data_IF_991542706336
#
_entry.id   IF_991542706336
#
_cell.length_a   1.000
_cell.length_b   1.000
_cell.length_c   1.000
_cell.angle_alpha   90.00
_cell.angle_beta   90.00
_cell.angle_gamma   90.00
#
_symmetry.space_group_name_H-M   'P 1'
#
loop_
_entity.id
_entity.type
_entity.pdbx_description
1 polymer ?
#
# COMPACT_ATOMS: atom_id res chain seq x y z
N UNK A 1 20.25 -30.31 40.06
CA UNK A 1 19.64 -29.14 39.94
C UNK A 1 21.19 -27.72 39.19
N UNK A 2 21.28 -28.37 37.82
CA UNK A 2 22.38 -27.43 37.22
C UNK A 2 22.30 -27.47 35.77
N UNK A 3 21.38 -27.85 34.63
CA UNK A 3 21.48 -27.71 33.82
C UNK A 3 20.32 -27.40 32.91
N UNK A 4 19.73 -26.08 33.02
CA UNK A 4 18.84 -25.36 32.44
C UNK A 4 18.78 -23.86 31.79
N UNK A 5 20.73 -23.44 31.90
CA UNK A 5 20.86 -22.06 31.55
C UNK A 5 22.02 -22.06 30.90
N UNK A 6 21.46 -22.70 29.40
CA UNK A 6 22.54 -22.59 28.02
C UNK A 6 21.99 -22.94 26.84
N UNK A 7 20.36 -22.25 26.79
CA UNK A 7 20.28 -22.54 24.79
C UNK A 7 19.44 -20.79 24.57
N UNK A 8 19.68 -19.97 25.34
CA UNK A 8 19.67 -18.63 24.79
C UNK A 8 21.04 -18.34 23.10
N UNK A 9 20.32 -19.73 22.43
CA UNK A 9 20.96 -19.26 20.94
C UNK A 9 20.89 -17.61 20.95
N UNK A 10 21.81 -16.78 20.87
CA UNK A 10 21.81 -15.22 20.36
C UNK A 10 21.34 -15.14 19.14
N UNK A 11 19.98 -14.73 19.50
CA UNK A 11 18.92 -14.28 17.85
C UNK A 11 19.30 -13.31 17.93
N UNK A 12 19.92 -13.12 16.86
CA UNK A 12 20.33 -12.00 15.69
C UNK A 12 19.72 -11.29 14.99
N UNK A 13 19.28 -10.45 14.91
CA UNK A 13 18.69 -9.50 13.72
C UNK A 13 19.15 -10.02 12.60
N UNK A 14 17.71 -10.18 11.71
CA UNK A 14 18.90 -9.69 10.05
C UNK A 14 19.32 -8.63 9.93
N UNK A 15 20.25 -8.57 9.10
CA UNK A 15 20.32 -7.10 8.52
C UNK A 15 20.18 -6.51 7.23
N UNK A 16 19.54 -5.18 7.07
CA UNK A 16 18.74 -5.08 5.98
C UNK A 16 19.50 -3.85 5.37
N UNK A 17 19.96 -3.62 4.62
CA UNK A 17 20.34 -2.04 3.66
C UNK A 17 19.32 -1.63 2.86
N UNK A 18 18.75 -0.56 2.97
CA UNK A 18 18.42 0.68 1.63
C UNK A 18 19.23 1.23 1.33
N UNK A 19 18.91 1.65 -0.07
CA UNK A 19 19.70 1.92 -1.17
C UNK A 19 19.19 2.99 -1.15
N UNK A 20 19.72 4.34 -1.05
CA UNK A 20 18.91 5.63 -1.42
C UNK A 20 20.09 6.73 -2.09
N UNK A 21 19.53 7.70 -2.90
CA UNK A 21 20.03 8.22 -3.92
C UNK A 21 19.33 9.54 -4.08
N UNK A 22 19.56 10.48 -4.69
CA UNK A 22 19.09 11.94 -5.30
C UNK A 22 18.47 11.53 -5.99
N UNK A 23 16.88 11.77 -6.03
CA UNK A 23 15.28 11.62 -6.90
C UNK A 23 14.98 10.37 -6.62
N UNK A 24 15.58 10.20 -5.57
CA UNK A 24 14.89 8.55 -5.09
C UNK A 24 13.07 8.85 -4.80
N UNK A 25 12.49 7.79 -4.82
CA UNK A 25 10.75 8.21 -4.52
C UNK A 25 10.86 7.94 -3.03
N UNK A 26 10.22 8.47 -2.01
CA UNK A 26 9.99 8.73 -0.90
C UNK A 26 9.62 7.68 -0.06
N UNK A 27 8.65 6.88 -0.73
CA UNK A 27 7.73 5.90 0.12
C UNK A 27 8.74 4.69 -0.44
N UNK A 28 9.43 4.46 -1.72
CA UNK A 28 10.00 3.46 -2.21
C UNK A 28 11.46 3.11 -0.55
N UNK A 29 12.01 3.84 0.18
CA UNK A 29 12.71 3.95 1.08
C UNK A 29 12.07 3.92 2.31
N UNK A 30 10.81 4.87 2.67
CA UNK A 30 10.38 4.86 4.45
C UNK A 30 9.86 3.29 4.57
N UNK A 31 8.94 2.97 3.12
CA UNK A 31 8.06 1.65 3.49
C UNK A 31 8.55 0.45 3.33
N UNK A 32 9.87 0.19 2.93
CA UNK A 32 10.41 -1.08 3.26
C UNK A 32 11.18 -0.63 5.13
N UNK A 33 11.54 0.26 5.27
CA UNK A 33 12.36 0.87 6.37
C UNK A 33 10.90 0.41 7.91
N UNK A 34 9.93 1.10 7.38
CA UNK A 34 8.85 1.26 8.62
C UNK A 34 8.46 -0.48 8.73
N UNK A 35 7.97 -1.21 7.01
CA UNK A 35 7.68 -2.85 7.42
C UNK A 35 8.33 -3.68 8.38
N UNK A 36 9.96 -3.48 8.06
CA UNK A 36 11.28 -4.21 8.33
C UNK A 36 11.11 -3.74 9.93
N UNK A 37 11.19 -2.61 10.89
CA UNK A 37 11.10 -2.12 12.02
C UNK A 37 10.15 -2.52 12.49
N UNK A 38 8.54 -2.81 11.84
CA UNK A 38 7.57 -3.10 12.81
C UNK A 38 7.67 -4.59 13.24
N UNK A 39 8.56 -5.40 12.18
CA UNK A 39 8.79 -6.73 12.80
C UNK A 39 9.46 -6.97 13.98
N UNK A 40 8.41 -7.56 14.93
CA UNK A 40 9.56 -8.03 15.97
C UNK A 40 8.68 -9.22 16.74
N UNK A 41 9.52 -10.23 17.49
CA UNK A 41 9.08 -11.57 18.55
C UNK A 41 8.74 -10.94 19.94
N UNK A 42 7.95 -11.24 20.31
CA UNK A 42 7.56 -11.34 21.53
C UNK A 42 8.05 -12.57 22.27
N UNK A 43 9.09 -11.80 23.59
CA UNK A 43 9.79 -12.83 24.50
C UNK A 43 8.91 -13.48 25.53
N UNK A 44 7.34 -13.61 25.68
CA UNK A 44 6.85 -14.19 26.60
C UNK A 44 6.61 -13.06 27.87
N UNK A 45 6.83 -11.97 27.97
CA UNK A 45 7.43 -11.27 29.29
C UNK A 45 6.74 -9.85 28.69
N UNK A 46 6.44 -9.61 27.85
CA UNK A 46 6.01 -8.16 26.90
C UNK A 46 6.87 -7.49 26.30
N UNK A 47 7.96 -8.02 26.30
CA UNK A 47 8.90 -6.58 25.48
C UNK A 47 9.21 -7.59 24.23
N UNK A 48 9.44 -6.56 22.74
CA UNK A 48 9.40 -6.65 21.54
C UNK A 48 11.02 -6.58 21.33
N UNK A 49 11.53 -7.84 20.66
CA UNK A 49 12.55 -8.39 20.19
C UNK A 49 12.46 -8.12 18.92
N UNK A 50 13.40 -7.05 18.23
CA UNK A 50 13.24 -6.67 16.90
C UNK A 50 13.70 -7.53 15.80
N UNK A 51 13.16 -7.92 14.76
CA UNK A 51 13.34 -9.19 13.61
C UNK A 51 14.98 -9.05 12.87
N UNK A 52 14.41 -7.30 12.76
CA UNK A 52 15.37 -6.56 11.72
C UNK A 52 16.36 -5.35 12.39
N UNK A 53 17.80 -5.84 11.38
CA UNK A 53 18.57 -4.41 12.02
C UNK A 53 18.30 -3.75 10.73
N UNK A 54 17.64 -2.40 10.03
CA UNK A 54 17.60 -1.80 9.41
C UNK A 54 18.58 -0.46 9.13
N UNK A 55 19.48 -0.61 8.48
CA UNK A 55 20.28 0.34 7.78
C UNK A 55 20.07 0.93 6.68
N UNK A 56 20.04 2.31 6.55
CA UNK A 56 19.66 3.28 5.21
C UNK A 56 21.18 3.80 4.53
N UNK A 57 21.35 3.63 3.34
CA UNK A 57 22.85 3.42 2.93
C UNK A 57 22.76 4.50 1.54
N UNK A 58 23.44 5.81 1.66
CA UNK A 58 23.29 6.69 0.65
C UNK A 58 24.58 6.32 -0.69
N UNK A 59 24.11 6.29 -1.62
CA UNK A 59 25.00 6.26 -2.84
C UNK A 59 26.30 7.57 -2.96
N UNK A 60 26.24 8.33 -3.08
CA UNK A 60 27.70 9.20 -3.23
C UNK A 60 27.17 9.93 -1.98
N UNK A 61 26.83 10.08 -1.20
CA UNK A 61 26.84 10.94 0.07
C UNK A 61 25.85 10.15 1.15
N UNK A 62 25.73 10.38 2.24
CA UNK A 62 24.93 10.19 3.44
C UNK A 62 23.59 10.86 3.21
N UNK A 63 23.96 11.93 2.29
CA UNK A 63 22.55 13.03 2.36
C UNK A 63 22.01 13.06 1.21
N UNK A 64 20.59 12.94 0.43
CA UNK A 64 20.59 13.38 -0.66
C UNK A 64 18.71 13.45 -0.47
N UNK A 65 18.18 13.96 -2.00
CA UNK A 65 16.80 14.43 -1.53
C UNK A 65 16.18 13.85 -3.12
N UNK A 66 14.89 13.40 -2.28
CA UNK A 66 13.72 12.68 -2.91
C UNK A 66 13.19 13.27 -3.83
N UNK A 67 12.37 12.89 -4.77
CA UNK A 67 11.96 13.55 -6.37
C UNK A 67 11.17 14.36 -5.54
N UNK A 68 10.26 14.37 -4.47
CA UNK A 68 9.27 15.15 -3.58
C UNK A 68 9.64 16.62 -3.04
N UNK A 69 11.14 16.46 -2.81
CA UNK A 69 11.85 17.78 -2.37
C UNK A 69 12.42 17.19 -0.79
N UNK A 70 11.94 16.02 -0.36
CA UNK A 70 12.07 15.80 1.26
C UNK A 70 13.78 15.32 1.00
N UNK A 71 14.70 15.95 2.34
CA UNK A 71 15.88 15.43 2.61
C UNK A 71 15.90 14.13 3.60
N UNK A 72 16.70 13.47 2.81
CA UNK A 72 17.53 12.14 3.65
C UNK A 72 18.75 12.03 3.93
N UNK A 73 18.90 11.91 5.49
CA UNK A 73 20.09 11.41 5.93
C UNK A 73 20.48 10.08 6.22
N UNK A 74 21.42 9.61 5.59
CA UNK A 74 21.34 8.21 5.65
C UNK A 74 22.39 7.86 6.74
N UNK A 75 22.58 6.54 7.22
CA UNK A 75 23.45 6.03 8.72
C UNK A 75 24.70 5.78 8.38
N UNK A 76 24.64 5.43 6.92
CA UNK A 76 26.40 5.23 6.03
C UNK A 76 26.00 5.23 4.32
N UNK A 77 27.17 5.56 3.95
CA UNK A 77 27.66 5.40 2.56
C UNK A 77 28.09 4.12 2.05
N UNK A 78 27.58 4.11 0.48
CA UNK A 78 27.69 2.66 0.31
C UNK A 78 28.91 1.74 0.50
N UNK A 79 30.59 2.64 0.70
CA UNK A 79 31.50 2.84 1.20
C UNK A 79 31.86 2.37 2.68
N UNK A 80 30.80 2.68 3.52
CA UNK A 80 31.11 2.31 4.93
C UNK A 80 29.69 1.91 5.76
N UNK A 81 28.83 0.92 4.67
CA UNK A 81 27.97 0.60 4.76
C UNK A 81 28.24 -0.94 5.16
N UNK A 82 27.73 -1.78 6.73
CA UNK A 82 28.16 -2.94 7.46
C UNK A 82 27.54 -4.04 5.85
N UNK A 83 28.37 -5.45 7.27
CA UNK A 83 27.41 -6.45 6.14
C UNK A 83 26.33 -6.56 5.91
N UNK A 84 25.50 -7.40 5.36
CA UNK A 84 24.29 -7.16 5.07
C UNK A 84 23.38 -8.76 4.62
N UNK A 85 22.76 -9.29 5.36
CA UNK A 85 21.80 -10.30 5.07
C UNK A 85 20.90 -9.86 3.72
N UNK A 86 20.19 -8.73 3.72
CA UNK A 86 19.48 -8.11 2.54
C UNK A 86 19.54 -7.11 1.47
N UNK A 87 20.09 -6.78 0.82
CA UNK A 87 19.98 -5.36 0.19
C UNK A 87 18.69 -4.59 -0.98
N UNK A 88 18.60 -4.06 -0.17
CA UNK A 88 17.37 -3.69 -1.09
C UNK A 88 17.01 -2.02 -1.94
N UNK A 89 17.39 -1.92 -3.06
CA UNK A 89 17.55 -0.71 -4.16
C UNK A 89 15.97 -0.22 -4.06
N UNK A 90 15.96 0.65 -3.26
CA UNK A 90 14.71 1.49 -3.76
C UNK A 90 14.71 2.36 -5.45
N UNK A 91 13.44 2.38 -5.82
CA UNK A 91 12.89 3.17 -6.98
C UNK A 91 13.14 4.40 -6.73
N UNK A 92 13.50 4.95 -8.38
CA UNK A 92 13.01 6.77 -7.86
C UNK A 92 13.49 7.10 -9.79
N UNK A 93 14.05 8.52 -9.79
CA UNK A 93 14.69 9.26 -11.50
C UNK A 93 15.85 8.94 -11.37
N UNK A 94 16.36 8.98 -10.08
CA UNK A 94 18.08 9.17 -10.02
C UNK A 94 18.89 8.01 -10.13
N UNK A 95 18.16 6.48 -9.77
CA UNK A 95 18.63 5.30 -10.14
C UNK A 95 18.65 4.70 -11.86
N UNK A 96 17.68 5.55 -12.66
CA UNK A 96 18.00 5.19 -14.00
C UNK A 96 19.18 6.05 -14.62
N UNK A 97 19.62 6.84 -14.18
CA UNK A 97 21.02 7.09 -14.89
C UNK A 97 22.20 6.53 -14.52
N UNK A 98 23.24 6.33 -16.02
CA UNK A 98 24.26 5.18 -15.89
C UNK A 98 25.15 5.73 -14.65
N UNK A 99 25.39 6.61 -14.42
CA UNK A 99 26.61 6.46 -12.97
C UNK A 99 25.87 5.87 -11.58
N UNK A 100 24.87 6.32 -11.09
CA UNK A 100 23.82 5.82 -10.06
C UNK A 100 23.95 4.14 -10.42
N UNK A 101 23.34 3.69 -11.09
CA UNK A 101 23.16 2.30 -11.65
C UNK A 101 24.45 1.46 -11.43
N UNK A 102 25.30 1.97 -12.12
CA UNK A 102 26.48 1.53 -12.54
C UNK A 102 27.51 1.59 -11.15
N UNK A 103 27.34 2.74 -9.88
CA UNK A 103 28.06 2.61 -9.07
C UNK A 103 27.46 1.42 -8.18
N UNK A 104 26.17 1.53 -7.87
CA UNK A 104 25.24 0.46 -7.27
C UNK A 104 25.66 -1.06 -7.73
N UNK A 105 25.53 -1.40 -8.77
CA UNK A 105 25.72 -2.34 -9.65
C UNK A 105 27.52 -2.82 -8.88
N UNK A 106 28.35 -2.50 -9.05
CA UNK A 106 29.50 -2.49 -8.78
C UNK A 106 29.85 -2.87 -7.07
N UNK A 107 28.70 -1.91 -6.50
CA UNK A 107 28.99 -1.87 -5.32
C UNK A 107 28.43 -3.64 -4.36
N UNK A 108 27.43 -3.49 -5.02
CA UNK A 108 26.49 -5.02 -5.16
C UNK A 108 27.62 -6.62 -5.35
N UNK A 109 27.95 -6.30 -6.55
CA UNK A 109 28.97 -7.51 -6.89
C UNK A 109 30.43 -7.74 -5.84
N UNK A 110 30.51 -6.54 -5.54
CA UNK A 110 31.31 -6.47 -4.00
C UNK A 110 31.47 -7.60 -3.12
N UNK A 111 29.71 -7.55 -3.01
CA UNK A 111 29.12 -8.43 -1.46
C UNK A 111 28.58 -9.58 -2.25
N UNK A 112 28.17 -9.91 -2.94
CA UNK A 112 26.99 -11.11 -3.31
C UNK A 112 27.58 -11.83 -2.58
N UNK A 113 28.80 -12.39 -2.41
CA UNK A 113 28.87 -13.34 -1.23
C UNK A 113 28.56 -13.18 -0.06
N UNK A 114 28.25 -12.57 0.74
CA UNK A 114 27.93 -12.39 2.01
C UNK A 114 26.56 -11.24 2.25
N UNK A 115 25.58 -11.65 0.55
CA UNK A 115 24.56 -11.36 1.06
C UNK A 115 23.35 -12.35 0.68
N UNK A 116 22.60 -12.46 1.47
CA UNK A 116 21.42 -14.04 1.46
C UNK A 116 20.78 -13.49 0.03
N UNK A 117 20.12 -12.21 -0.11
CA UNK A 117 19.19 -11.77 -1.02
C UNK A 117 19.18 -10.16 -1.47
N UNK A 118 19.05 -10.11 -2.46
CA UNK A 118 18.93 -8.74 -3.10
C UNK A 118 17.45 -8.18 -3.75
N UNK A 119 16.61 -7.16 -2.92
CA UNK A 119 15.34 -6.93 -3.13
C UNK A 119 15.77 -5.48 -4.25
N UNK A 120 14.88 -5.00 -5.40
CA UNK A 120 14.49 -3.89 -5.99
C UNK A 120 13.19 -3.41 -6.17
N UNK A 121 12.87 -2.35 -5.46
CA UNK A 121 11.48 -1.48 -5.65
C UNK A 121 11.71 -1.16 -7.14
N UNK A 122 10.45 -1.09 -7.70
CA UNK A 122 9.77 -0.24 -9.05
C UNK A 122 10.83 0.06 -9.74
N UNK A 123 11.66 1.16 -10.34
CA UNK A 123 12.88 1.14 -11.07
C UNK A 123 14.08 1.04 -10.47
N UNK A 124 14.31 0.60 -9.06
CA UNK A 124 15.65 0.18 -8.43
C UNK A 124 16.57 -1.12 -9.18
N UNK A 125 15.55 -1.99 -9.63
CA UNK A 125 16.08 -2.76 -10.64
C UNK A 125 17.02 -2.41 -11.26
N UNK A 126 16.82 -0.95 -11.76
CA UNK A 126 18.11 -0.43 -13.05
C UNK A 126 19.47 -0.22 -12.35
N UNK A 127 19.47 -0.65 -10.77
CA UNK A 127 20.44 -0.62 -9.81
C UNK A 127 21.49 -1.87 -9.77
N UNK A 128 20.11 -2.67 -10.53
CA UNK A 128 20.55 -4.06 -9.93
C UNK A 128 20.67 -5.41 -11.59
N UNK A 129 19.84 -4.61 -12.28
CA UNK A 129 20.07 -5.18 -13.67
C UNK A 129 21.76 -4.96 -14.65
N UNK A 130 22.16 -4.13 -14.17
CA UNK A 130 24.06 -4.04 -14.88
C UNK A 130 24.83 -4.95 -14.17
N UNK A 131 24.73 -5.46 -13.17
CA UNK A 131 25.61 -6.62 -12.30
C UNK A 131 25.35 -8.26 -13.61
N UNK A 132 24.48 -7.90 -14.23
CA UNK A 132 23.93 -9.38 -14.90
C UNK A 132 23.89 -10.59 -14.15
N UNK A 133 23.49 -10.19 -12.71
CA UNK A 133 22.60 -11.01 -11.74
C UNK A 133 21.59 -12.03 -12.05
N UNK A 134 20.30 -10.96 -12.97
CA UNK A 134 19.45 -11.05 -13.42
C UNK A 134 19.15 -11.57 -14.82
N UNK A 135 20.05 -11.93 -15.64
CA UNK A 135 19.96 -12.41 -16.60
C UNK A 135 19.17 -14.15 -16.76
N UNK A 136 18.54 -13.96 -17.30
CA UNK A 136 17.78 -15.27 -17.72
C UNK A 136 16.45 -15.80 -16.73
N UNK A 137 16.27 -14.77 -15.79
CA UNK A 137 15.54 -14.69 -14.59
C UNK A 137 14.12 -13.80 -14.39
N UNK A 138 13.01 -14.19 -14.22
CA UNK A 138 12.11 -13.29 -14.19
C UNK A 138 11.97 -12.40 -13.44
N UNK A 139 11.59 -11.03 -14.04
CA UNK A 139 11.53 -10.03 -13.08
C UNK A 139 10.83 -9.11 -13.35
N UNK A 140 10.14 -8.18 -12.65
CA UNK A 140 9.21 -7.19 -12.50
C UNK A 140 9.83 -5.63 -12.39
N UNK A 141 8.64 -4.79 -12.99
CA UNK A 141 9.37 -2.84 -12.62
C UNK A 141 8.14 -2.62 -13.19
N UNK A 142 8.17 -1.41 -13.03
CA UNK A 142 6.75 -0.21 -13.34
C UNK A 142 6.35 -0.53 -14.81
N UNK A 143 5.24 -0.63 -15.37
CA UNK A 143 4.86 -0.82 -16.46
C UNK A 143 5.76 0.34 -17.62
N UNK A 144 5.53 1.64 -17.09
CA UNK A 144 6.04 2.80 -17.79
C UNK A 144 7.46 2.49 -18.27
N UNK A 145 8.43 1.41 -17.46
CA UNK A 145 9.43 1.51 -17.57
C UNK A 145 9.77 0.44 -18.13
N UNK A 146 9.51 -0.41 -18.55
CA UNK A 146 9.52 -2.30 -18.71
C UNK A 146 10.21 -2.03 -20.28
N UNK A 147 9.96 -1.79 -21.10
CA UNK A 147 9.96 -1.09 -22.83
C UNK A 147 11.42 -0.78 -22.16
N UNK A 148 11.79 0.44 -21.80
CA UNK A 148 13.06 0.95 -21.93
C UNK A 148 14.13 -0.45 -21.26
N UNK A 149 13.64 -0.90 -19.70
CA UNK A 149 14.14 -2.07 -19.33
C UNK A 149 14.47 -2.71 -20.08
N UNK A 150 13.64 -3.55 -20.56
CA UNK A 150 13.81 -4.51 -21.90
C UNK A 150 15.12 -4.29 -22.75
N UNK A 151 14.87 -2.94 -23.90
CA UNK A 151 15.92 -2.51 -24.40
C UNK A 151 17.47 -2.71 -23.81
N UNK A 152 17.49 -1.85 -22.67
CA UNK A 152 18.74 -2.00 -22.37
C UNK A 152 19.49 -2.90 -21.81
N UNK A 153 18.33 -3.96 -21.12
CA UNK A 153 19.34 -5.28 -20.83
C UNK A 153 18.26 -6.74 -21.14
N UNK A 154 18.45 -6.84 -22.36
CA UNK A 154 17.52 -7.88 -23.44
C UNK A 154 17.86 -9.05 -22.83
N UNK A 155 18.22 -9.34 -22.06
CA UNK A 155 18.89 -10.93 -21.03
C UNK A 155 17.38 -11.19 -20.00
N UNK A 156 16.72 -9.98 -19.63
CA UNK A 156 15.98 -9.67 -18.26
C UNK A 156 14.71 -10.51 -19.26
N UNK A 157 13.88 -11.21 -18.26
CA UNK A 157 12.58 -11.89 -18.52
C UNK A 157 11.71 -11.16 -17.76
N UNK A 158 11.13 -9.93 -18.50
CA UNK A 158 10.23 -8.99 -18.10
C UNK A 158 8.60 -9.04 -18.29
N UNK A 159 8.10 -9.75 -16.88
CA UNK A 159 6.46 -9.47 -16.48
C UNK A 159 5.86 -8.88 -15.93
N UNK A 160 5.70 -7.36 -16.81
CA UNK A 160 5.46 -5.81 -15.80
C UNK A 160 3.89 -5.96 -15.10
N UNK A 161 3.59 -7.28 -15.73
CA UNK A 161 1.94 -7.68 -15.30
C UNK A 161 2.28 -7.84 -13.52
N UNK A 162 3.25 -8.37 -13.24
CA UNK A 162 3.14 -9.34 -11.98
C UNK A 162 3.44 -7.95 -11.45
N UNK A 163 2.84 -7.64 -10.07
CA UNK A 163 2.88 -6.73 -8.58
C UNK A 163 4.47 -7.17 -7.55
N UNK A 164 4.89 -8.47 -8.00
CA UNK A 164 5.98 -9.08 -7.14
C UNK A 164 6.63 -10.02 -8.31
N UNK A 165 7.51 -10.23 -8.33
CA UNK A 165 8.23 -11.37 -8.85
C UNK A 165 9.63 -11.86 -8.09
N UNK A 166 9.46 -12.93 -7.48
CA UNK A 166 10.70 -13.79 -6.88
C UNK A 166 11.20 -14.86 -7.60
N UNK A 167 12.71 -14.38 -8.04
CA UNK A 167 13.69 -15.66 -8.91
C UNK A 167 14.40 -15.86 -8.26
N UNK A 168 14.99 -16.95 -7.59
CA UNK A 168 15.77 -17.09 -6.30
C UNK A 168 15.60 -16.63 -5.41
N UNK A 169 16.96 -15.54 -5.28
CA UNK A 169 17.59 -14.82 -4.08
C UNK A 169 17.05 -13.15 -4.56
N UNK A 170 16.52 -13.23 -5.86
CA UNK A 170 15.85 -11.79 -6.20
C UNK A 170 14.16 -11.61 -6.06
N UNK A 171 13.91 -10.38 -5.71
CA UNK A 171 13.09 -10.07 -5.23
C UNK A 171 12.41 -8.48 -6.12
N UNK A 172 11.21 -8.33 -6.86
CA UNK A 172 11.49 -7.26 -7.89
C UNK A 172 9.85 -7.20 -8.12
N UNK A 173 9.64 -5.85 -7.66
CA UNK A 173 8.37 -4.97 -7.35
C UNK A 173 8.08 -3.84 -8.25
N UNK A 174 6.70 -3.99 -8.88
CA UNK A 174 6.11 -3.07 -9.03
C UNK A 174 5.23 -1.76 -8.42
N UNK A 175 5.30 -0.51 -9.40
CA UNK A 175 4.28 0.14 -7.95
C UNK A 175 4.75 0.99 -6.59
N UNK A 176 4.12 1.70 -5.86
CA UNK A 176 4.45 2.66 -4.87
C UNK A 176 4.51 1.99 -3.63
N UNK A 177 3.54 0.94 -3.41
CA UNK A 177 2.98 0.26 -2.47
C UNK A 177 4.26 -1.40 -2.31
N UNK A 178 4.67 -1.37 -3.41
CA UNK A 178 5.69 -2.41 -4.10
C UNK A 178 6.76 -3.13 -3.03
N UNK A 179 7.70 -1.56 -2.00
CA UNK A 179 8.52 -1.78 -1.22
C UNK A 179 7.99 -2.17 -0.21
N UNK A 180 6.89 -1.94 0.46
CA UNK A 180 5.72 -3.10 1.80
C UNK A 180 5.65 -4.62 1.47
N UNK A 181 5.20 -4.51 0.28
CA UNK A 181 4.88 -6.19 -0.01
C UNK A 181 5.92 -6.79 -0.20
N UNK A 182 7.27 -6.31 -0.59
CA UNK A 182 8.69 -7.24 -0.37
C UNK A 182 8.98 -7.12 0.62
N UNK A 183 8.98 -6.13 1.39
CA UNK A 183 9.03 -6.38 2.94
C UNK A 183 8.20 -7.38 3.95
N UNK A 184 7.03 -7.43 3.54
CA UNK A 184 6.14 -7.96 4.17
C UNK A 184 6.29 -9.94 3.53
N UNK A 185 6.67 -9.82 2.21
CA UNK A 185 6.87 -11.38 1.62
C UNK A 185 8.54 -11.63 2.29
N UNK A 186 9.05 -11.21 2.63
CA UNK A 186 10.46 -11.29 3.25
C UNK A 186 10.36 -11.63 5.08
N UNK A 187 9.28 -11.14 5.55
CA UNK A 187 9.26 -11.13 6.46
C UNK A 187 8.46 -12.51 6.91
N UNK A 188 7.68 -12.96 5.89
CA UNK A 188 6.73 -14.02 5.81
C UNK A 188 7.89 -15.24 6.13
N UNK A 189 8.77 -15.19 4.90
CA UNK A 189 9.67 -16.33 4.38
C UNK A 189 10.76 -16.16 6.03
N UNK A 190 11.08 -15.37 6.67
CA UNK A 190 12.08 -15.48 7.57
C UNK A 190 10.88 -15.87 8.73
N UNK A 191 10.47 -15.30 9.53
CA UNK A 191 9.32 -15.46 10.91
C UNK A 191 8.07 -15.77 10.63
N UNK A 192 7.64 -16.23 9.67
CA UNK A 192 6.21 -16.77 9.47
C UNK A 192 5.20 -15.99 9.56
N UNK A 193 3.93 -16.47 8.78
CA UNK A 193 2.47 -16.03 9.00
C UNK A 193 2.42 -14.72 9.95
N UNK A 194 2.62 -15.29 11.44
CA UNK A 194 2.07 -14.74 12.65
C UNK A 194 2.73 -13.29 12.63
N UNK A 195 3.83 -12.99 12.45
CA UNK A 195 4.72 -11.81 12.55
C UNK A 195 4.29 -11.05 11.07
N UNK A 196 4.12 -11.98 10.54
CA UNK A 196 3.64 -11.09 9.29
C UNK A 196 2.62 -9.86 9.61
N UNK A 197 1.40 -11.28 10.02
CA UNK A 197 -0.06 -10.64 10.62
C UNK A 197 0.17 -9.38 11.44
N UNK A 198 1.04 -9.47 12.66
CA UNK A 198 1.31 -8.31 13.62
C UNK A 198 1.80 -6.92 12.87
N UNK A 199 2.79 -7.07 11.68
CA UNK A 199 3.24 -5.97 11.27
C UNK A 199 1.72 -5.22 10.31
N UNK A 200 1.39 -6.82 9.75
CA UNK A 200 0.36 -6.03 8.49
C UNK A 200 -0.69 -5.05 9.81
N UNK A 201 -1.00 -6.08 10.68
CA UNK A 201 -2.09 -4.86 11.53
C UNK A 201 -1.30 -3.69 12.30
N UNK A 202 -0.14 -3.83 12.71
CA UNK A 202 0.24 -2.20 12.65
C UNK A 202 0.52 -1.59 11.95
N UNK A 203 0.71 -1.51 9.94
CA UNK A 203 0.65 -1.19 9.68
C UNK A 203 -0.99 -0.16 9.50
N UNK A 204 -1.88 -1.32 9.53
CA UNK A 204 -3.31 -0.83 9.04
C UNK A 204 -3.90 -0.25 10.34
N UNK A 205 -3.32 -0.40 11.39
CA UNK A 205 -4.28 0.02 12.88
C UNK A 205 -3.80 1.69 12.71
N UNK A 206 -3.20 2.14 12.06
CA UNK A 206 -3.18 3.80 11.14
C UNK A 206 -4.20 4.16 10.58
N UNK A 207 -4.75 3.21 10.34
CA UNK A 207 -6.41 3.10 9.19
C UNK A 207 -7.40 3.03 10.10
N UNK A 208 -7.67 3.30 11.27
CA UNK A 208 -8.71 3.00 12.15
C UNK A 208 -10.11 3.23 11.46
N UNK A 209 -11.34 2.03 12.04
CA UNK A 209 -12.31 1.71 11.10
C UNK A 209 -13.05 3.44 11.10
N UNK A 210 -13.08 4.24 11.87
CA UNK A 210 -13.52 5.46 11.80
C UNK A 210 -12.87 6.02 10.48
N UNK A 211 -11.43 6.14 10.52
CA UNK A 211 -11.19 6.59 9.46
C UNK A 211 -11.46 5.99 7.82
N UNK A 212 -11.91 4.64 8.15
CA UNK A 212 -11.81 3.56 6.95
C UNK A 212 -13.26 4.32 6.24
N UNK A 213 -14.08 4.90 7.45
CA UNK A 213 -15.23 5.10 6.79
C UNK A 213 -15.32 6.30 6.09
N UNK A 214 -14.32 7.71 6.35
CA UNK A 214 -14.34 9.06 5.84
C UNK A 214 -12.96 8.37 4.38
N UNK A 215 -12.22 7.63 4.54
CA UNK A 215 -11.60 7.32 2.93
C UNK A 215 -12.74 6.95 2.24
N UNK A 216 -12.74 6.98 0.66
CA UNK A 216 -13.04 6.18 -0.16
C UNK A 216 -12.37 5.13 -0.68
N UNK A 217 -13.81 3.80 0.55
CA UNK A 217 -13.69 2.22 0.34
C UNK A 217 -12.89 1.74 -0.48
N UNK A 218 -12.53 2.34 -1.77
CA UNK A 218 -12.14 1.99 -3.32
C UNK A 218 -10.71 2.45 -3.38
N UNK A 219 -10.00 2.86 -2.13
CA UNK A 219 -8.33 3.36 -2.33
C UNK A 219 -7.88 1.86 -1.25
N UNK A 220 -8.45 1.44 -0.67
CA UNK A 220 -8.07 0.67 0.51
C UNK A 220 -8.22 -1.04 -0.45
N UNK A 221 -8.82 -1.19 -1.15
CA UNK A 221 -9.28 -2.80 -1.66
C UNK A 221 -8.09 -2.87 -2.96
N UNK A 222 -8.01 -2.51 -3.28
CA UNK A 222 -6.75 -1.94 -4.25
C UNK A 222 -5.57 -2.97 -4.11
N UNK A 223 -5.02 -3.78 -2.82
CA UNK A 223 -4.19 -5.01 -2.62
C UNK A 223 -4.50 -6.34 -3.41
N UNK A 224 -3.86 -6.66 -4.24
CA UNK A 224 -3.61 -7.64 -5.04
C UNK A 224 -4.25 -8.00 -6.70
N UNK A 225 -4.01 -7.17 -7.08
CA UNK A 225 -4.75 -7.41 -8.55
C UNK A 225 -3.73 -6.77 -9.87
N UNK A 226 -3.52 -6.94 -10.72
CA UNK A 226 -2.76 -6.81 -12.05
C UNK A 226 -2.25 -5.70 -12.46
N UNK A 227 -2.93 -4.63 -11.92
CA UNK A 227 -3.12 -3.18 -12.80
C UNK A 227 -3.14 -1.83 -11.90
N UNK A 228 -1.89 -2.05 -12.15
CA UNK A 228 -1.13 -0.49 -11.86
C UNK A 228 -1.13 0.29 -12.84
N UNK A 229 -1.94 -0.07 -14.43
CA UNK A 229 -2.81 0.51 -15.50
C UNK A 229 -3.67 1.67 -14.72
N UNK A 230 -4.49 0.91 -13.60
CA UNK A 230 -5.95 1.38 -13.10
C UNK A 230 -5.33 2.48 -11.91
N UNK A 231 -4.67 2.08 -11.30
CA UNK A 231 -4.34 2.53 -9.88
C UNK A 231 -4.42 4.31 -10.40
N UNK A 232 -3.10 4.63 -11.40
CA UNK A 232 -2.70 5.78 -12.22
C UNK A 232 -3.98 6.67 -12.80
N UNK A 233 -5.10 6.09 -13.54
CA UNK A 233 -6.29 6.18 -13.60
C UNK A 233 -7.49 6.60 -12.71
N UNK A 234 -7.31 5.86 -11.90
CA UNK A 234 -8.26 6.17 -10.85
C UNK A 234 -7.89 7.14 -9.98
N UNK A 235 -6.79 7.17 -9.45
CA UNK A 235 -5.85 8.68 -8.55
C UNK A 235 -5.68 9.80 -10.35
N UNK A 236 -5.94 9.98 -10.97
CA UNK A 236 -6.10 10.48 -12.38
C UNK A 236 -8.12 11.08 -12.05
N UNK A 237 -8.66 10.25 -11.92
CA UNK A 237 -10.49 10.32 -12.33
C UNK A 237 -11.03 11.26 -10.86
N UNK A 238 -10.09 10.73 -9.81
CA UNK A 238 -10.33 11.51 -8.49
C UNK A 238 -9.48 12.82 -8.26
N UNK A 239 -8.87 13.08 -8.83
CA UNK A 239 -8.78 14.49 -8.92
C UNK A 239 -8.69 15.31 -10.32
N UNK A 240 -10.05 14.79 -10.72
CA UNK A 240 -10.62 15.23 -12.35
C UNK A 240 -11.81 14.92 -12.31
N UNK A 241 -12.65 15.32 -11.46
CA UNK A 241 -14.16 14.76 -11.54
C UNK A 241 -14.83 15.75 -11.95
N UNK A 242 -14.66 16.46 -12.19
CA UNK A 242 -15.64 17.73 -13.14
C UNK A 242 -15.23 17.78 -14.49
N UNK A 243 -13.64 17.08 -14.96
CA UNK A 243 -13.44 16.73 -16.28
C UNK A 243 -14.16 15.59 -17.02
N UNK A 244 -14.36 15.20 -18.54
CA UNK A 244 -15.03 14.71 -19.46
C UNK A 244 -13.93 12.73 -18.96
N UNK A 245 -15.13 12.02 -17.90
CA UNK A 245 -14.25 10.93 -17.77
C UNK A 245 -15.05 9.86 -18.54
N UNK A 246 -15.57 10.39 -20.32
CA UNK A 246 -16.02 8.87 -20.63
C UNK A 246 -14.97 7.92 -20.92
N UNK A 247 -15.78 6.52 -21.18
CA UNK A 247 -15.45 5.15 -21.40
C UNK A 247 -14.33 5.65 -22.33
N UNK A 248 -13.97 6.70 -23.71
CA UNK A 248 -13.64 6.33 -24.51
C UNK A 248 -12.33 7.76 -24.23
N UNK A 249 -12.32 8.32 -23.30
CA UNK A 249 -11.05 9.23 -22.58
C UNK A 249 -10.63 8.48 -21.46
N UNK A 250 -10.95 7.18 -20.78
CA UNK A 250 -10.71 7.01 -20.04
C UNK A 250 -9.36 5.90 -20.41
N UNK A 251 -9.98 5.11 -21.65
CA UNK A 251 -9.68 3.95 -22.85
C UNK A 251 -8.15 4.51 -23.29
N UNK A 252 -8.35 5.77 -23.75
CA UNK A 252 -7.35 6.70 -24.67
C UNK A 252 -5.93 6.99 -23.32
N UNK A 253 -6.38 7.00 -22.18
CA UNK A 253 -6.05 7.03 -21.09
C UNK A 253 -4.35 6.16 -20.64
N UNK A 254 -5.12 5.01 -20.63
CA UNK A 254 -4.32 3.73 -20.41
C UNK A 254 -4.34 2.74 -21.65
N UNK A 255 -4.35 3.43 -22.74
CA UNK A 255 -3.67 3.14 -24.30
C UNK A 255 -4.12 1.77 -24.39
N UNK A 256 -5.75 2.02 -24.31
CA UNK A 256 -6.66 0.42 -24.41
C UNK A 256 -7.71 1.27 -25.50
N UNK A 257 -8.40 0.01 -26.36
CA UNK A 257 -9.63 0.11 -27.14
C UNK A 257 -10.83 0.25 -26.14
N UNK A 258 -12.18 1.36 -25.94
CA UNK A 258 -12.76 1.46 -25.32
C UNK A 258 -13.37 0.20 -24.93
N UNK A 259 -13.82 -1.01 -26.44
CA UNK A 259 -14.65 -2.26 -25.84
C UNK A 259 -13.95 -3.42 -24.72
N UNK A 260 -11.95 -3.04 -24.87
CA UNK A 260 -11.59 -3.52 -23.99
C UNK A 260 -11.28 -3.17 -22.89
N UNK A 261 -11.08 -1.99 -23.01
CA UNK A 261 -10.72 -1.29 -21.80
C UNK A 261 -12.11 -1.61 -20.70
N UNK A 262 -13.38 -1.61 -21.24
CA UNK A 262 -14.30 -1.70 -20.75
C UNK A 262 -14.73 -3.18 -19.94
N UNK A 263 -14.20 -4.59 -20.63
CA UNK A 263 -14.34 -5.35 -19.90
C UNK A 263 -13.02 -5.97 -19.02
N UNK A 264 -12.03 -4.94 -19.23
CA UNK A 264 -10.67 -5.41 -18.26
C UNK A 264 -11.26 -4.49 -16.98
N UNK A 265 -11.76 -3.15 -17.30
CA UNK A 265 -12.13 -2.65 -16.07
C UNK A 265 -13.12 -2.90 -15.10
N UNK A 266 -14.20 -3.85 -15.73
CA UNK A 266 -15.03 -4.44 -15.20
C UNK A 266 -14.55 -6.06 -14.25
N UNK A 267 -13.81 -6.18 -15.00
CA UNK A 267 -12.80 -7.50 -14.86
C UNK A 267 -12.38 -7.31 -13.06
N UNK A 268 -12.00 -6.08 -13.61
CA UNK A 268 -11.24 -5.71 -12.08
C UNK A 268 -11.72 -4.80 -10.64
N UNK A 269 -12.19 -3.73 -11.34
CA UNK A 269 -13.78 -3.02 -9.91
C UNK A 269 -15.03 -3.96 -10.08
N UNK A 270 -15.14 -4.92 -10.71
CA UNK A 270 -16.54 -5.45 -10.19
C UNK A 270 -17.66 -4.77 -10.82
N UNK A 271 -17.39 -3.95 -11.41
CA UNK A 271 -18.21 -2.96 -11.96
C UNK A 271 -17.94 -2.01 -13.28
N UNK A 272 -19.05 -1.72 -14.16
CA UNK A 272 -18.35 -0.72 -15.33
C UNK A 272 -18.08 0.56 -14.77
N UNK A 273 -17.08 0.56 -15.83
CA UNK A 273 -16.43 2.32 -15.78
C UNK A 273 -17.01 3.42 -15.03
N UNK A 274 -18.69 3.54 -16.61
CA UNK A 274 -19.52 4.43 -15.91
C UNK A 274 -20.18 4.49 -14.52
N UNK A 275 -20.23 3.21 -13.97
CA UNK A 275 -21.08 3.51 -12.64
C UNK A 275 -20.13 3.64 -11.38
N UNK A 276 -18.32 3.02 -12.28
CA UNK A 276 -17.37 3.48 -11.15
C UNK A 276 -17.16 4.99 -10.78
N UNK A 277 -17.34 5.95 -12.23
CA UNK A 277 -17.36 7.37 -12.00
C UNK A 277 -18.35 8.03 -11.35
N UNK A 278 -19.41 7.65 -11.20
CA UNK A 278 -20.83 7.72 -11.03
C UNK A 278 -20.59 7.56 -9.48
N UNK A 279 -19.91 6.99 -8.84
CA UNK A 279 -20.33 7.00 -7.62
C UNK A 279 -18.84 7.43 -6.64
N UNK A 280 -17.65 7.54 -7.46
CA UNK A 280 -16.91 8.33 -6.99
C UNK A 280 -17.03 10.23 -6.85
N UNK A 281 -18.03 10.29 -7.96
CA UNK A 281 -18.75 11.89 -8.06
C UNK A 281 -19.61 12.05 -6.80
N UNK A 282 -20.37 11.09 -6.40
CA UNK A 282 -21.39 10.97 -5.17
C UNK A 282 -20.70 11.60 -4.54
N UNK A 283 -19.68 10.32 -4.01
CA UNK A 283 -18.85 10.32 -2.69
C UNK A 283 -18.40 11.62 -2.46
N UNK A 284 -17.60 11.81 -3.49
CA UNK A 284 -17.27 13.62 -3.77
C UNK A 284 -18.20 14.34 -3.13
N UNK A 285 -19.48 14.48 -3.57
CA UNK A 285 -20.70 15.37 -3.66
C UNK A 285 -20.49 15.31 -1.97
N UNK A 286 -21.22 14.12 -1.43
CA UNK A 286 -21.41 13.94 0.14
C UNK A 286 -20.50 14.54 0.85
N UNK A 287 -18.93 14.18 0.63
CA UNK A 287 -17.81 14.96 1.36
C UNK A 287 -17.97 16.35 1.57
N UNK A 288 -18.29 17.08 0.35
CA UNK A 288 -18.35 19.00 0.17
C UNK A 288 -19.84 18.99 0.32
N UNK A 289 -21.02 18.66 0.71
CA UNK A 289 -22.05 18.83 1.36
C UNK A 289 -22.01 18.79 2.68
N UNK A 290 -21.22 17.62 3.36
CA UNK A 290 -20.81 17.73 5.05
C UNK A 290 -20.28 19.38 5.41
N UNK A 291 -19.35 19.32 4.51
CA UNK A 291 -18.29 20.89 4.88
C UNK A 291 -19.27 22.29 4.91
N UNK A 292 -20.38 21.76 4.30
CA UNK A 292 -21.26 23.52 4.38
C UNK A 292 -21.14 24.48 3.53
N UNK A 293 -20.13 24.91 2.80
CA UNK A 293 -18.99 26.04 2.43
C UNK A 293 -19.64 26.27 0.64
N UNK A 294 -20.87 25.07 0.20
CA UNK A 294 -20.96 25.56 -0.78
C UNK A 294 -22.69 25.10 -1.16
N UNK A 295 -23.53 26.28 -1.80
CA UNK A 295 -24.61 25.63 -2.74
C UNK A 295 -24.87 24.40 -3.40
N UNK A 296 -25.40 23.43 -3.35
CA UNK A 296 -26.00 22.47 -4.13
C UNK A 296 -25.60 22.64 -5.64
N UNK A 297 -25.78 23.59 -6.01
CA UNK A 297 -26.21 23.63 -7.72
C UNK A 297 -24.65 24.01 -7.58
N UNK A 298 -23.59 24.45 -6.92
CA UNK A 298 -21.62 24.92 -6.99
C UNK A 298 -21.26 23.20 -6.65
N UNK A 299 -22.02 22.48 -5.74
CA UNK A 299 -20.71 20.84 -5.63
C UNK A 299 -21.41 20.43 -6.79
N UNK A 300 -22.87 19.92 -7.41
CA UNK A 300 -23.26 18.94 -8.61
C UNK A 300 -22.09 19.59 -9.68
N UNK A 301 -21.76 20.64 -9.78
CA UNK A 301 -21.15 21.05 -10.82
C UNK A 301 -19.76 20.48 -10.61
N UNK A 302 -19.56 20.86 -9.47
CA UNK A 302 -17.73 20.77 -8.97
C UNK A 302 -16.98 19.70 -9.05
N UNK A 303 -18.40 18.56 -9.15
CA UNK A 303 -18.43 16.97 -9.33
C UNK A 303 -18.42 16.47 -10.59
N UNK A 304 -19.25 17.15 -11.36
CA UNK A 304 -18.81 17.08 -13.19
C UNK A 304 -20.40 16.73 -13.64
N UNK A 305 -21.10 16.71 -12.24
CA UNK A 305 -22.83 17.08 -12.73
C UNK A 305 -23.27 17.97 -13.79
N UNK A 306 -23.46 17.59 -14.55
CA UNK A 306 -24.19 18.75 -16.13
C UNK A 306 -25.71 19.17 -15.61
N UNK A 307 -26.15 18.76 -14.59
CA UNK A 307 -27.68 18.86 -14.29
C UNK A 307 -27.89 18.07 -12.83
N UNK A 308 -28.57 19.45 -12.16
CA UNK A 308 -28.97 19.47 -10.57
C UNK A 308 -29.97 17.99 -10.71
N UNK A 309 -31.08 17.95 -11.59
CA UNK A 309 -31.74 16.88 -11.19
C UNK A 309 -31.32 15.36 -11.75
N UNK A 310 -30.19 15.30 -12.90
CA UNK A 310 -29.66 14.18 -12.54
C UNK A 310 -28.72 13.58 -11.21
N UNK A 311 -28.39 15.19 -10.62
CA UNK A 311 -26.91 14.73 -9.49
C UNK A 311 -28.39 14.31 -8.24
N UNK A 312 -29.57 15.17 -8.36
CA UNK A 312 -30.04 14.42 -7.00
C UNK A 312 -31.01 13.03 -7.15
N UNK A 313 -31.53 12.78 -8.23
CA UNK A 313 -31.73 11.54 -8.54
C UNK A 313 -30.51 10.50 -8.36
N UNK A 314 -29.76 10.91 -8.56
CA UNK A 314 -28.50 9.50 -8.53
C UNK A 314 -28.08 9.37 -6.92
N UNK A 315 -28.12 10.66 -6.07
CA UNK A 315 -27.65 10.59 -4.87
C UNK A 315 -28.62 10.12 -4.23
N UNK A 316 -30.10 10.68 -4.06
CA UNK A 316 -31.27 9.91 -3.25
C UNK A 316 -30.86 8.14 -4.02
N UNK A 317 -31.15 7.72 -4.81
CA UNK A 317 -30.90 6.38 -5.00
C UNK A 317 -29.52 5.41 -4.28
N UNK A 318 -28.81 6.56 -4.09
CA UNK A 318 -27.38 6.13 -3.45
C UNK A 318 -27.76 5.98 -2.29
N UNK A 319 -27.90 6.77 -1.54
CA UNK A 319 -27.85 7.35 -0.20
C UNK A 319 -29.10 7.61 0.56
N UNK A 320 -30.26 7.34 0.13
CA UNK A 320 -31.56 6.93 0.34
C UNK A 320 -32.30 8.22 0.88
N UNK A 321 -31.63 9.70 0.85
CA UNK A 321 -32.03 10.55 1.38
C UNK A 321 -31.52 11.93 0.04
N UNK A 322 -32.33 12.69 0.47
CA UNK A 322 -32.15 14.14 -0.41
C UNK A 322 -30.42 15.43 -0.34
N UNK A 323 -29.96 15.48 -0.76
CA UNK A 323 -29.01 15.72 -1.00
C UNK A 323 -28.79 17.53 -0.23
N UNK A 324 -29.66 17.82 -0.06
CA UNK A 324 -30.69 19.21 1.00
C UNK A 324 -30.45 18.72 2.49
N UNK A 325 -30.76 17.37 2.96
CA UNK A 325 -30.98 16.98 4.16
C UNK A 325 -29.31 16.94 4.78
N UNK A 326 -28.25 16.86 3.60
CA UNK A 326 -27.07 16.56 4.23
C UNK A 326 -26.23 17.84 4.25
N UNK A 327 -27.17 18.90 4.20
CA UNK A 327 -26.67 20.44 4.08
C UNK A 327 -27.26 20.87 5.62
N UNK A 328 -28.97 20.57 5.90
CA UNK A 328 -29.22 21.15 7.18
C UNK A 328 -28.66 19.79 8.58
N UNK A 329 -28.51 18.78 8.60
CA UNK A 329 -28.50 18.20 9.58
C UNK A 329 -27.37 16.99 10.33
N UNK A 330 -25.92 17.21 8.76
CA UNK A 330 -24.57 16.40 8.98
C UNK A 330 -24.63 14.94 8.64
N UNK A 331 -26.07 14.64 9.29
CA UNK A 331 -26.39 12.93 8.87
C UNK A 331 -27.95 12.90 9.02
N UNK A 332 -28.72 11.84 8.17
CA UNK A 332 -30.06 11.73 8.28
C UNK A 332 -30.04 10.59 9.90
N UNK A 333 -30.83 10.68 9.87
CA UNK A 333 -31.11 9.55 11.15
C UNK A 333 -32.19 8.54 10.27
N UNK A 334 -31.88 7.36 10.14
CA UNK A 334 -32.46 6.61 9.82
C UNK A 334 -32.03 5.67 8.68
N UNK A 335 -31.26 4.86 8.38
CA UNK A 335 -31.14 4.11 7.54
C UNK A 335 -31.53 2.49 8.21
N UNK A 336 -32.74 2.26 8.94
CA UNK A 336 -33.29 0.94 9.34
C UNK A 336 -33.30 0.23 8.13
N UNK A 337 -32.14 -1.14 8.68
CA UNK A 337 -31.94 -2.24 8.35
C UNK A 337 -33.19 -3.10 7.72
N UNK A 338 -33.49 -2.84 6.26
CA UNK A 338 -35.07 -4.11 5.81
C UNK A 338 -34.05 -5.41 5.94
N UNK A 339 -33.62 -6.00 7.08
CA UNK A 339 -33.73 -7.44 7.14
C UNK A 339 -35.20 -8.33 7.59
N UNK A 340 -35.42 -9.09 6.23
CA UNK A 340 -36.86 -9.78 6.22
C UNK A 340 -36.91 -11.07 7.48
N UNK A 341 -38.25 -10.95 7.83
CA UNK A 341 -39.07 -11.84 8.82
C UNK A 341 -38.53 -12.91 8.60
N UNK A 342 -38.09 -13.90 9.91
CA UNK A 342 -38.43 -15.00 9.72
C UNK A 342 -39.19 -15.09 11.20
N UNK A 343 -40.21 -15.78 11.08
CA UNK A 343 -41.62 -16.03 12.47
C UNK A 343 -40.97 -16.88 13.27
N UNK A 344 -41.83 -16.70 14.53
CA UNK A 344 -42.46 -17.46 15.46
C UNK A 344 -41.69 -18.87 15.95
N UNK A 345 -41.15 -18.36 17.27
CA UNK A 345 -41.73 -19.68 18.29
C UNK A 345 -42.05 -19.51 19.41
N UNK A 346 -43.10 -19.42 20.56
CA UNK A 346 -43.11 -18.95 22.13
C UNK A 346 -42.19 -20.18 22.81
N UNK A 347 -41.82 -19.45 24.32
CA UNK A 347 -42.46 -19.69 25.34
C UNK A 347 -41.77 -19.67 26.26
N UNK A 348 -42.73 -18.76 27.23
CA UNK A 348 -42.54 -18.88 28.97
C UNK A 348 -40.84 -17.93 29.62
N UNK A 349 -41.13 -16.85 30.24
CA UNK A 349 -41.10 -16.35 31.44
C UNK A 349 -40.86 -17.65 32.44
N UNK A 350 -40.67 -17.74 33.92
CA UNK A 350 -40.63 -16.35 34.52
C UNK A 350 -39.67 -16.83 35.98
N UNK A 351 -39.47 -16.02 36.43
CA UNK A 351 -39.20 -15.15 37.65
C UNK A 351 -37.96 -15.57 38.39
N UNK A 352 -36.89 -14.35 38.85
CA UNK A 352 -36.71 -13.65 40.49
C UNK A 352 -36.00 -14.04 40.86
N UNK A 353 -35.23 -13.53 41.97
CA UNK A 353 -34.66 -13.12 42.91
C UNK A 353 -33.11 -13.42 43.00
N UNK A 354 -32.39 -12.62 43.58
CA UNK A 354 -31.92 -12.00 45.13
C UNK A 354 -30.77 -11.38 44.77
N UNK A 355 -29.92 -10.22 45.58
CA UNK A 355 -29.35 -9.55 45.96
C UNK A 355 -28.49 -10.43 47.23
N UNK A 356 -27.20 -10.05 47.07
CA UNK A 356 -26.12 -10.60 48.35
C UNK A 356 -25.17 -8.98 48.54
N UNK A 357 -25.35 -7.93 48.86
CA UNK A 357 -24.25 -7.50 49.25
C UNK A 357 -23.52 -8.10 50.60
N UNK A 358 -22.40 -7.45 50.97
CA UNK A 358 -21.95 -7.44 52.17
C UNK A 358 -20.21 -8.32 51.75
N UNK A 359 -19.43 -7.52 51.88
CA UNK A 359 -18.38 -6.53 52.56
C UNK A 359 -16.74 -6.51 52.83
N UNK A 360 -16.34 -5.34 52.83
CA UNK A 360 -15.25 -4.94 53.71
C UNK A 360 -14.47 -6.29 54.16
N UNK A 361 -13.28 -5.88 54.55
CA UNK A 361 -11.94 -5.34 55.65
C UNK A 361 -10.61 -6.04 54.84
N UNK A 362 -10.58 -5.01 54.69
CA UNK A 362 -8.72 -4.09 55.60
C UNK A 362 -7.55 -5.42 56.23
N UNK A 363 -6.41 -5.14 55.62
CA UNK A 363 -5.49 -5.35 56.30
C UNK A 363 -4.80 -6.26 57.42
N UNK A 364 -3.29 -6.24 57.72
CA UNK A 364 -2.36 -5.23 57.26
C UNK A 364 -1.63 -5.42 56.49
#
# INVERSE_FOLDING_TARGET
MKSAYNRASIFRPKSVGLVGFDEVTALHLVGPVDTFLAAALDDGYGNRIPCYEVHTIGVFSDRFRAENGLLFEAQATLSAAPVLDTIIIAGGRGIRRPEVAEKVAAWILKRINDTERIGAVCTGIYGVAPTGLLNGREVTTHWRFARDLARRFPRLRIDHRKPFVRDGPYYTTTGLSGGVNLSLAMIQEDYGPHVTQSVEEELSLRLTKEDQEDLPLEVASFDNHPIDRFSDLVAWVIRNLQADLSVEVLARRVCMCPGHFSKVFKSVFGEPPRDFVQKLRLNEARRRLAKRQKTLRTISQSVGFTSSAAFQRAFEKRFGGRPSSYLENGQPRGAAAANGSFAAGHTSEPRSNKEFELSCSKSP
#
